data_IF_785695003310
#
_entry.id   IF_785695003310
#
_cell.length_a   1.000
_cell.length_b   1.000
_cell.length_c   1.000
_cell.angle_alpha   90.00
_cell.angle_beta   90.00
_cell.angle_gamma   90.00
#
_symmetry.space_group_name_H-M   'P 1'
#
loop_
_entity.id
_entity.type
_entity.pdbx_description
1 polymer ?
#
# COMPACT_ATOMS: atom_id res chain seq x y z
N UNK A 1 12.24 9.15 -9.23
CA UNK A 1 13.37 9.25 -8.27
C UNK A 1 12.81 10.03 -6.86
N UNK A 2 13.46 9.38 -5.70
CA UNK A 2 12.79 10.32 -4.16
C UNK A 2 13.69 11.33 -4.46
N UNK A 3 13.14 12.50 -3.70
CA UNK A 3 13.81 13.62 -3.62
C UNK A 3 14.01 13.99 -1.96
N UNK A 4 15.39 14.03 -1.66
CA UNK A 4 15.94 14.57 -0.31
C UNK A 4 16.51 15.89 0.12
N UNK A 5 15.87 16.53 1.34
CA UNK A 5 16.03 17.53 1.81
C UNK A 5 16.75 17.48 3.16
N UNK A 6 17.66 18.51 3.31
CA UNK A 6 18.52 18.76 4.62
C UNK A 6 17.83 19.22 5.63
N UNK A 7 17.22 19.32 6.50
CA UNK A 7 16.32 20.37 7.33
C UNK A 7 16.73 21.68 8.11
N UNK A 8 17.88 22.41 7.68
CA UNK A 8 18.02 23.37 7.57
C UNK A 8 17.82 24.56 6.33
N UNK A 9 17.05 23.62 5.17
CA UNK A 9 16.98 24.46 3.68
C UNK A 9 16.03 23.74 3.05
N UNK A 10 14.51 23.59 3.54
CA UNK A 10 13.53 23.19 3.35
C UNK A 10 12.81 24.06 2.86
N UNK A 11 12.36 24.69 1.78
CA UNK A 11 11.52 25.59 1.48
C UNK A 11 10.24 24.71 1.21
N UNK A 12 9.00 24.73 2.09
CA UNK A 12 7.77 23.89 2.00
C UNK A 12 7.00 23.66 1.07
N UNK A 13 7.07 25.04 -0.04
CA UNK A 13 6.59 24.80 -0.72
C UNK A 13 7.38 23.85 -2.08
N UNK A 14 8.38 24.03 -2.13
CA UNK A 14 9.31 23.08 -2.95
C UNK A 14 9.10 21.42 -2.66
N UNK A 15 8.94 21.19 -1.45
CA UNK A 15 9.13 20.03 -0.65
C UNK A 15 7.48 19.45 -1.36
N UNK A 16 6.12 20.41 -1.29
CA UNK A 16 4.83 19.87 -1.29
C UNK A 16 5.11 19.84 -2.71
N UNK A 17 5.46 20.40 -3.56
CA UNK A 17 5.91 20.12 -5.01
C UNK A 17 6.21 18.94 -5.77
N UNK A 18 7.53 19.02 -4.87
CA UNK A 18 7.88 17.27 -5.04
C UNK A 18 7.46 16.37 -4.46
N UNK A 19 6.40 16.38 -3.39
CA UNK A 19 5.63 15.29 -2.89
C UNK A 19 4.52 14.82 -4.18
N UNK A 20 4.31 15.77 -4.98
CA UNK A 20 2.97 14.59 -6.05
C UNK A 20 4.11 14.03 -7.03
N UNK A 21 5.54 14.33 -7.08
CA UNK A 21 6.14 13.33 -8.07
C UNK A 21 6.79 11.90 -7.17
N UNK A 22 6.05 11.46 -6.07
CA UNK A 22 6.88 10.77 -5.01
C UNK A 22 7.31 11.41 -3.47
N UNK A 23 7.83 10.23 -2.45
CA UNK A 23 7.97 10.49 -1.28
C UNK A 23 9.00 11.50 -1.13
N UNK A 24 9.07 12.48 -0.46
CA UNK A 24 10.29 13.33 -0.08
C UNK A 24 10.93 12.99 1.38
N UNK A 25 11.95 12.65 1.57
CA UNK A 25 12.66 12.38 2.70
C UNK A 25 13.51 13.66 2.89
N UNK A 26 13.01 14.02 4.53
CA UNK A 26 13.58 14.45 5.53
C UNK A 26 14.88 14.45 6.43
N UNK A 27 16.28 14.77 6.44
CA UNK A 27 16.92 14.42 6.94
C UNK A 27 17.30 15.35 7.93
N UNK A 28 17.88 14.82 8.86
CA UNK A 28 18.49 15.73 9.95
C UNK A 28 20.01 15.20 10.40
N UNK A 29 21.16 16.02 9.99
CA UNK A 29 22.33 15.55 10.58
C UNK A 29 23.04 13.89 9.67
N UNK A 30 22.00 14.02 8.66
CA UNK A 30 22.63 13.08 7.85
C UNK A 30 21.39 11.57 7.65
N UNK A 31 21.10 11.34 8.30
CA UNK A 31 19.77 10.28 9.11
C UNK A 31 18.50 11.20 9.05
N UNK A 32 17.83 10.16 7.98
CA UNK A 32 16.53 10.30 7.54
C UNK A 32 15.43 10.18 9.06
N UNK A 33 14.77 11.50 9.13
CA UNK A 33 14.08 11.20 10.57
C UNK A 33 12.64 11.59 10.22
N UNK A 34 12.18 11.85 9.10
CA UNK A 34 10.76 12.16 8.41
C UNK A 34 10.25 11.63 7.30
N UNK A 35 9.18 11.90 7.01
CA UNK A 35 8.87 11.81 5.30
C UNK A 35 7.78 12.74 4.75
N UNK A 36 7.91 13.29 4.00
CA UNK A 36 6.24 14.03 3.38
C UNK A 36 5.99 13.00 2.14
N UNK A 37 4.38 13.04 2.48
CA UNK A 37 3.75 12.64 1.77
C UNK A 37 2.63 13.45 1.13
N UNK A 38 2.02 13.44 -0.41
CA UNK A 38 0.32 13.55 -0.32
C UNK A 38 -0.60 13.26 -0.09
N UNK A 39 -1.51 14.03 1.19
CA UNK A 39 -2.73 13.20 1.27
C UNK A 39 -3.19 12.28 0.57
N UNK A 40 -3.05 11.97 -0.87
CA UNK A 40 -3.54 11.01 -1.33
C UNK A 40 -2.67 9.59 -0.97
N UNK A 41 -1.28 9.77 -1.11
CA UNK A 41 -0.41 8.73 -0.76
C UNK A 41 -0.27 8.30 0.44
N UNK A 42 -0.43 9.29 1.37
CA UNK A 42 -0.59 8.90 2.76
C UNK A 42 -1.88 7.83 2.95
N UNK A 43 -3.32 8.24 2.61
CA UNK A 43 -4.28 7.46 2.44
C UNK A 43 -4.49 6.56 2.21
N UNK A 44 -3.65 6.22 0.86
CA UNK A 44 -3.04 4.79 0.36
C UNK A 44 -2.71 3.94 1.44
N UNK A 45 -1.50 4.66 2.27
CA UNK A 45 -0.67 3.60 3.05
C UNK A 45 -1.91 3.57 4.73
N UNK A 46 -2.12 4.61 4.73
CA UNK A 46 -3.22 4.44 6.21
C UNK A 46 -4.39 4.18 6.09
N UNK A 47 -5.19 4.31 4.94
CA UNK A 47 -6.80 3.79 4.51
C UNK A 47 -6.51 2.35 4.86
N UNK A 48 -7.14 1.58 5.57
CA UNK A 48 -8.03 0.71 5.62
C UNK A 48 -8.40 0.24 4.29
N UNK A 49 -7.60 -0.09 3.54
CA UNK A 49 -7.99 -0.91 2.56
C UNK A 49 -9.30 -2.09 2.62
N UNK A 50 -9.78 -2.78 1.62
CA UNK A 50 -10.49 -3.19 1.90
C UNK A 50 -9.99 -4.77 2.81
N UNK A 51 -11.11 -4.99 4.27
CA UNK A 51 -10.62 -5.66 4.93
C UNK A 51 -10.38 -7.10 4.26
N UNK A 52 -10.08 -8.34 4.89
CA UNK A 52 -10.22 -9.83 3.88
C UNK A 52 -11.94 -10.34 4.08
N UNK A 53 -12.69 -9.88 5.04
CA UNK A 53 -14.12 -9.71 5.01
C UNK A 53 -14.48 -8.91 3.93
N UNK A 54 -14.19 -7.94 3.74
CA UNK A 54 -15.06 -7.38 2.41
C UNK A 54 -14.42 -7.09 1.30
N UNK A 55 -13.32 -8.18 1.04
CA UNK A 55 -12.58 -8.75 -0.39
C UNK A 55 -13.23 -10.30 -0.69
N UNK A 56 -13.56 -10.93 0.27
CA UNK A 56 -13.93 -12.15 0.34
C UNK A 56 -15.85 -12.25 0.64
N UNK A 57 -16.16 -11.12 0.62
CA UNK A 57 -17.73 -11.06 0.83
C UNK A 57 -18.17 -11.43 -0.44
N UNK A 58 -19.42 -12.32 -0.20
CA UNK A 58 -20.00 -11.97 -1.81
C UNK A 58 -21.45 -10.73 -1.81
N UNK A 59 -21.07 -10.46 -2.80
CA UNK A 59 -21.84 -9.15 -3.15
C UNK A 59 -23.56 -9.32 -2.44
N UNK A 60 -24.71 -8.31 -2.24
CA UNK A 60 -25.60 -8.80 -1.92
C UNK A 60 -26.22 -8.29 -2.99
N UNK A 61 -27.10 -9.29 -3.36
CA UNK A 61 -28.31 -10.09 -4.69
C UNK A 61 -27.07 -11.23 -5.63
N UNK A 62 -26.09 -11.22 -4.88
CA UNK A 62 -25.25 -12.83 -5.62
C UNK A 62 -26.16 -13.81 -5.71
N UNK A 63 -26.64 -14.30 -7.51
CA UNK A 63 -27.49 -15.51 -7.34
C UNK A 63 -26.87 -16.52 -6.50
N UNK A 64 -27.80 -17.39 -6.18
CA UNK A 64 -27.56 -19.04 -5.53
C UNK A 64 -26.95 -19.48 -6.94
N UNK A 65 -25.67 -20.06 -6.75
CA UNK A 65 -25.68 -21.06 -7.74
C UNK A 65 -25.04 -22.87 -7.18
N UNK A 66 -25.21 -23.38 -7.63
CA UNK A 66 -24.95 -24.90 -7.29
C UNK A 66 -23.49 -25.13 -8.05
N UNK A 67 -22.66 -24.41 -6.97
CA UNK A 67 -21.18 -25.07 -6.23
C UNK A 67 -21.27 -26.34 -5.76
N UNK A 68 -20.43 -27.54 -6.72
CA UNK A 68 -20.46 -28.62 -6.55
C UNK A 68 -18.97 -28.47 -6.70
N UNK A 69 -18.00 -28.26 -5.61
CA UNK A 69 -16.19 -28.57 -5.70
C UNK A 69 -16.11 -29.65 -5.93
N UNK A 70 -15.57 -30.36 -7.18
CA UNK A 70 -14.66 -31.30 -7.69
C UNK A 70 -14.06 -32.25 -6.26
N UNK A 71 -14.12 -33.20 -5.42
CA UNK A 71 -13.74 -34.20 -4.63
C UNK A 71 -11.90 -33.70 -4.85
N UNK A 72 -11.38 -33.48 -4.38
CA UNK A 72 -9.78 -33.12 -3.94
C UNK A 72 -9.37 -34.80 -4.25
N UNK A 73 -8.68 -35.21 -5.29
CA UNK A 73 -7.86 -36.23 -5.53
C UNK A 73 -6.54 -36.26 -5.54
N UNK A 74 -5.88 -37.48 -4.63
CA UNK A 74 -4.38 -37.39 -4.38
C UNK A 74 -4.29 -36.59 -3.48
N UNK A 75 -2.92 -36.56 -2.75
CA UNK A 75 -2.31 -35.73 -1.99
C UNK A 75 -1.90 -34.20 -2.43
N UNK A 76 -2.05 -33.14 -1.81
CA UNK A 76 -2.02 -31.60 -2.30
C UNK A 76 0.22 -31.76 -2.58
N UNK A 77 0.27 -31.19 -3.39
CA UNK A 77 1.25 -31.14 -3.62
C UNK A 77 2.22 -30.63 -2.92
N UNK A 78 3.36 -30.54 -2.21
CA UNK A 78 4.26 -29.52 -1.65
C UNK A 78 4.35 -27.91 -2.35
N UNK A 79 4.47 -27.02 -1.75
CA UNK A 79 4.63 -25.82 -2.21
C UNK A 79 6.03 -25.75 -2.54
N UNK A 80 6.06 -24.94 -3.65
CA UNK A 80 7.65 -24.59 -4.31
C UNK A 80 8.22 -23.17 -3.28
N UNK A 81 8.91 -23.15 -2.39
CA UNK A 81 9.12 -21.96 -1.84
C UNK A 81 10.36 -20.97 -2.03
N UNK A 82 10.94 -21.35 -3.16
CA UNK A 82 12.09 -20.92 -3.46
C UNK A 82 11.95 -19.42 -4.40
#
# INVERSE_FOLDING_TARGET
MATTFTGSEIEMEDAMKSAHSGPVYIADKGIYTHVLLTMAEYQKLYGRGKSILELLAMPEGTPEFDFDPPRLSGYPREIDLS
#
